data_IF_660794712841
#
_entry.id   IF_660794712841
#
_cell.length_a   1.000
_cell.length_b   1.000
_cell.length_c   1.000
_cell.angle_alpha   90.00
_cell.angle_beta   90.00
_cell.angle_gamma   90.00
#
_symmetry.space_group_name_H-M   'P 1'
#
loop_
_entity.id
_entity.type
_entity.pdbx_description
1 polymer ?
#
# COMPACT_ATOMS: atom_id res chain seq x y z
N UNK A 1 -10.01 -11.84 -13.00
CA UNK A 1 -8.57 -11.79 -13.03
C UNK A 1 -8.76 -10.26 -11.79
N UNK A 2 -7.82 -10.13 -11.17
CA UNK A 2 -8.16 -8.96 -10.15
C UNK A 2 -7.85 -7.96 -10.43
N UNK A 3 -7.77 -6.20 -9.83
CA UNK A 3 -7.13 -5.45 -10.52
C UNK A 3 -5.76 -5.29 -10.40
N UNK A 4 -4.97 -5.04 -11.28
CA UNK A 4 -3.57 -4.92 -11.28
C UNK A 4 -2.75 -3.99 -10.16
N UNK A 5 -3.77 -2.88 -9.52
CA UNK A 5 -3.84 -1.84 -8.50
C UNK A 5 -3.30 -2.39 -6.90
N UNK A 6 -4.10 -3.88 -7.34
CA UNK A 6 -4.02 -4.72 -5.72
C UNK A 6 -2.96 -5.66 -5.46
N UNK A 7 -1.97 -5.46 -6.40
CA UNK A 7 -0.79 -6.16 -6.31
C UNK A 7 -1.03 -7.81 -5.49
N UNK A 8 -1.63 -8.15 -6.15
CA UNK A 8 -2.49 -9.93 -5.34
C UNK A 8 -3.12 -10.23 -6.81
N UNK A 9 -2.64 -11.68 -6.01
CA UNK A 9 -3.34 -12.61 -7.64
C UNK A 9 -2.37 -13.39 -7.84
N UNK A 10 -0.64 -12.92 -7.90
CA UNK A 10 0.35 -13.77 -8.14
C UNK A 10 0.80 -14.91 -7.55
N UNK A 11 0.57 -15.30 -6.37
CA UNK A 11 0.79 -16.16 -5.64
C UNK A 11 0.35 -17.35 -5.38
N UNK A 12 0.91 -18.63 -5.11
CA UNK A 12 0.52 -19.93 -4.86
C UNK A 12 -0.33 -20.04 -3.90
N UNK A 13 0.27 -19.36 -2.69
CA UNK A 13 -0.24 -18.94 -1.60
C UNK A 13 -2.17 -18.11 -1.38
N UNK A 14 -2.28 -17.39 -2.79
CA UNK A 14 -3.29 -16.23 -2.62
C UNK A 14 -4.59 -17.35 -2.63
N UNK A 15 -5.71 -16.82 -2.20
CA UNK A 15 -6.99 -17.38 -1.64
C UNK A 15 -7.81 -17.45 -3.15
N UNK A 16 -8.55 -18.61 -3.35
CA UNK A 16 -9.48 -18.32 -4.47
C UNK A 16 -10.28 -17.46 -4.83
N UNK A 17 -11.29 -16.99 -3.52
CA UNK A 17 -11.94 -16.25 -3.49
C UNK A 17 -11.78 -14.93 -2.69
N UNK A 18 -11.59 -13.73 -3.06
CA UNK A 18 -11.51 -12.27 -2.41
C UNK A 18 -12.44 -11.44 -2.41
N UNK A 19 -12.97 -10.91 -1.28
CA UNK A 19 -13.99 -10.21 -0.98
C UNK A 19 -13.82 -8.83 -0.87
N UNK A 20 -13.85 -8.09 -1.58
CA UNK A 20 -13.59 -6.36 -1.48
C UNK A 20 -14.66 -5.59 -1.13
N UNK A 21 -14.99 -5.45 0.15
CA UNK A 21 -15.75 -4.55 0.52
C UNK A 21 -16.18 -3.23 -0.35
N UNK A 22 -17.43 -2.65 -0.19
CA UNK A 22 -17.44 -1.36 -0.87
C UNK A 22 -16.83 -0.27 0.44
N UNK A 23 -16.78 1.04 0.40
CA UNK A 23 -16.39 2.33 1.00
C UNK A 23 -17.59 2.15 2.20
N UNK A 24 -16.97 2.10 3.43
CA UNK A 24 -17.39 1.83 4.87
C UNK A 24 -18.69 0.59 5.04
N UNK A 25 -18.29 -0.05 3.96
CA UNK A 25 -18.91 -1.52 4.48
C UNK A 25 -17.87 -2.41 5.37
N UNK A 26 -18.88 -3.50 6.05
CA UNK A 26 -18.45 -4.08 6.92
C UNK A 26 -18.71 -6.16 6.42
N UNK A 27 -17.83 -6.95 6.08
CA UNK A 27 -18.35 -8.16 5.79
C UNK A 27 -18.03 -9.09 6.90
N UNK A 28 -19.36 -9.99 6.90
CA UNK A 28 -19.33 -11.12 8.44
C UNK A 28 -19.70 -12.68 8.45
N UNK A 29 -19.26 -13.45 8.63
CA UNK A 29 -19.78 -14.48 8.31
C UNK A 29 -21.42 -14.69 9.74
N UNK A 30 -21.47 -13.90 10.29
CA UNK A 30 -22.46 -13.77 11.51
C UNK A 30 -23.61 -13.18 10.99
N UNK A 31 -24.88 -13.46 10.85
CA UNK A 31 -26.19 -12.84 10.80
C UNK A 31 -25.93 -12.07 11.98
N UNK A 32 -26.61 -10.60 11.81
CA UNK A 32 -26.93 -9.61 12.76
C UNK A 32 -25.56 -9.14 13.83
N UNK A 33 -24.17 -9.35 13.34
CA UNK A 33 -23.07 -8.91 14.09
C UNK A 33 -23.66 -7.24 13.64
N UNK A 34 -23.27 -6.64 14.84
CA UNK A 34 -23.02 -4.93 14.48
C UNK A 34 -21.20 -5.26 14.87
N UNK A 35 -21.27 -3.81 13.72
CA UNK A 35 -19.61 -3.28 14.12
C UNK A 35 -20.01 -1.97 14.59
N UNK A 36 -18.64 -1.77 15.39
CA UNK A 36 -18.44 -0.03 16.04
C UNK A 36 -17.08 0.17 15.75
N UNK A 37 -16.87 1.27 15.94
CA UNK A 37 -15.58 1.93 15.94
C UNK A 37 -14.77 2.12 14.06
N UNK A 38 -13.67 2.13 14.04
CA UNK A 38 -13.32 2.18 12.62
C UNK A 38 -12.80 0.76 12.27
N UNK A 39 -12.61 1.16 10.91
CA UNK A 39 -12.52 -0.43 10.13
C UNK A 39 -11.49 0.25 9.30
N UNK A 40 -10.84 -0.95 8.23
CA UNK A 40 -9.93 -0.68 6.93
C UNK A 40 -10.43 -2.10 6.11
N UNK A 41 -9.46 -2.01 4.97
CA UNK A 41 -9.52 -3.19 4.01
C UNK A 41 -10.73 -3.03 2.73
N UNK A 42 -11.09 -1.59 2.83
CA UNK A 42 -11.80 -1.32 1.04
C UNK A 42 -10.66 -1.40 0.47
N UNK A 43 -11.32 -1.24 -1.27
CA UNK A 43 -10.54 -0.47 -2.21
C UNK A 43 -9.47 0.26 -2.07
N UNK A 44 -8.48 -0.09 -2.19
CA UNK A 44 -6.88 0.69 -2.32
C UNK A 44 -7.49 2.36 -2.99
N UNK A 45 -8.46 2.15 -3.89
CA UNK A 45 -8.74 3.58 -4.77
C UNK A 45 -9.42 4.37 -3.75
N UNK A 46 -9.61 4.11 -2.53
CA UNK A 46 -10.70 4.67 -1.90
C UNK A 46 -9.62 5.44 -0.90
N UNK A 47 -9.64 7.35 -1.15
CA UNK A 47 -8.59 8.16 -0.60
C UNK A 47 -8.96 7.40 0.86
N UNK A 48 -9.98 7.50 1.52
CA UNK A 48 -10.26 7.33 3.51
C UNK A 48 -9.39 6.37 3.85
N UNK A 49 -9.22 4.91 3.33
CA UNK A 49 -7.97 4.05 3.29
C UNK A 49 -6.76 4.37 3.22
N UNK A 50 -5.97 5.48 2.71
CA UNK A 50 -4.77 6.06 1.97
C UNK A 50 -3.93 5.79 3.94
N UNK A 51 -2.72 5.53 3.92
CA UNK A 51 -1.82 5.26 4.97
C UNK A 51 -0.79 7.14 4.93
N UNK A 52 -0.29 7.66 5.94
CA UNK A 52 0.53 8.76 6.10
C UNK A 52 1.71 7.88 5.97
N UNK A 53 2.40 9.11 4.93
CA UNK A 53 3.69 8.63 5.27
C UNK A 53 4.52 9.32 5.66
N UNK A 54 5.28 9.45 6.07
CA UNK A 54 6.39 10.45 6.99
C UNK A 54 7.85 10.05 7.17
N UNK A 55 8.73 10.83 6.37
CA UNK A 55 10.48 10.22 6.27
C UNK A 55 11.44 11.91 6.95
N UNK A 56 12.43 11.15 7.75
CA UNK A 56 13.16 12.21 8.20
C UNK A 56 14.92 11.69 8.16
N UNK A 57 15.60 12.29 7.74
CA UNK A 57 17.09 11.89 7.92
C UNK A 57 17.71 12.25 6.74
N UNK A 58 19.07 11.68 6.40
CA UNK A 58 19.85 12.46 5.61
C UNK A 58 20.23 12.38 4.16
N UNK A 59 19.22 11.31 3.96
CA UNK A 59 18.39 11.11 2.22
C UNK A 59 17.76 11.53 2.16
N UNK A 60 16.59 12.10 2.84
CA UNK A 60 15.63 13.05 2.55
C UNK A 60 15.50 14.21 2.04
N UNK A 61 15.24 14.86 1.30
CA UNK A 61 15.00 16.02 1.06
C UNK A 61 13.98 17.11 2.11
N UNK A 62 14.83 17.93 2.52
CA UNK A 62 13.70 18.91 3.65
C UNK A 62 13.00 19.62 3.30
N UNK A 63 11.98 19.66 3.40
CA UNK A 63 10.25 20.43 3.58
C UNK A 63 9.74 19.84 1.94
N UNK A 64 9.98 18.43 1.67
CA UNK A 64 9.75 17.74 0.35
C UNK A 64 8.21 17.06 0.44
N UNK A 65 7.12 17.83 -0.14
CA UNK A 65 6.10 17.13 -0.12
C UNK A 65 6.15 16.05 -1.54
N UNK A 66 5.84 14.26 -1.16
CA UNK A 66 5.84 13.49 -2.16
C UNK A 66 4.35 13.37 -2.36
N UNK A 67 3.96 13.31 -3.87
CA UNK A 67 2.15 12.94 -4.16
C UNK A 67 2.20 11.61 -3.63
N UNK A 68 0.72 11.10 -3.38
CA UNK A 68 0.24 9.79 -3.35
C UNK A 68 1.24 8.54 -4.02
N UNK A 69 1.69 7.49 -3.60
CA UNK A 69 2.98 6.97 -4.09
C UNK A 69 1.62 4.78 -3.47
N UNK A 70 2.10 3.73 -4.41
CA UNK A 70 1.97 2.84 -3.76
C UNK A 70 2.93 2.11 -2.61
N UNK A 71 1.93 1.84 -1.81
CA UNK A 71 2.84 1.01 -0.40
C UNK A 71 3.87 0.23 -1.18
N UNK A 72 4.23 -0.83 -1.83
CA UNK A 72 5.31 -1.27 -2.58
C UNK A 72 6.27 -0.56 -2.96
N UNK A 73 6.31 0.72 -3.22
CA UNK A 73 7.26 1.64 -3.76
C UNK A 73 8.51 1.73 -2.21
N UNK A 74 8.00 1.73 -0.91
CA UNK A 74 8.26 1.60 0.13
C UNK A 74 9.56 0.87 -0.19
N UNK A 75 9.62 -0.49 -0.56
CA UNK A 75 11.32 -1.33 -0.53
C UNK A 75 12.11 -0.88 -1.33
N UNK A 76 11.92 -0.80 -2.52
CA UNK A 76 12.93 -0.33 -3.23
C UNK A 76 13.51 0.96 -2.85
N UNK A 77 12.59 1.68 -2.31
CA UNK A 77 13.25 3.01 -1.65
C UNK A 77 14.12 2.56 -0.70
N UNK A 78 14.06 1.62 0.68
CA UNK A 78 14.52 1.36 1.81
C UNK A 78 16.04 0.81 1.20
N UNK A 79 15.75 0.05 0.26
CA UNK A 79 16.89 -1.11 0.20
C UNK A 79 17.83 0.15 -0.96
N UNK A 80 17.26 1.06 -1.53
CA UNK A 80 17.95 2.11 -2.24
C UNK A 80 19.06 2.93 -0.95
N UNK A 81 17.97 3.86 -0.54
CA UNK A 81 19.04 3.92 0.45
C UNK A 81 20.08 3.76 1.40
N UNK A 82 19.57 2.28 1.73
CA UNK A 82 20.79 1.36 2.81
C UNK A 82 22.02 0.82 1.34
N UNK A 83 21.94 1.33 -0.30
CA UNK A 83 22.91 -0.04 -0.45
C UNK A 83 23.03 -1.09 -1.15
N UNK A 84 21.16 -1.49 -0.47
CA UNK A 84 21.39 -3.02 -0.78
C UNK A 84 20.65 -3.20 -2.08
N UNK A 85 21.30 -4.42 -2.92
CA UNK A 85 20.52 -5.17 -3.74
C UNK A 85 19.13 -5.77 -3.85
N UNK A 86 18.07 -4.56 -4.20
CA UNK A 86 16.77 -5.45 -4.01
C UNK A 86 16.47 -6.73 -4.94
N UNK A 87 15.37 -7.63 -4.45
CA UNK A 87 15.16 -8.69 -5.12
C UNK A 87 14.15 -8.06 -5.85
N UNK A 88 13.30 -8.44 -7.04
CA UNK A 88 12.36 -8.29 -8.20
C UNK A 88 10.76 -8.13 -6.94
N UNK A 89 10.45 -6.91 -7.34
CA UNK A 89 9.00 -7.04 -6.38
C UNK A 89 8.17 -6.02 -7.30
N UNK A 90 6.90 -5.96 -7.27
CA UNK A 90 6.17 -4.87 -8.05
C UNK A 90 6.28 -3.37 -7.70
N UNK A 91 7.12 -3.29 -6.82
CA UNK A 91 7.60 -1.52 -6.36
C UNK A 91 8.40 -1.02 -7.49
N UNK A 92 8.18 0.54 -7.59
CA UNK A 92 8.91 0.96 -8.57
C UNK A 92 9.72 2.41 -7.99
N UNK A 93 10.90 2.28 -7.62
CA UNK A 93 11.77 3.38 -7.47
C UNK A 93 11.40 4.31 -7.75
N UNK A 94 11.21 4.69 -9.39
CA UNK A 94 11.52 6.27 -9.51
C UNK A 94 10.36 7.01 -9.17
N UNK A 95 9.01 6.13 -8.85
CA UNK A 95 7.57 6.71 -8.17
C UNK A 95 7.98 7.84 -7.23
N UNK A 96 9.32 7.32 -6.21
CA UNK A 96 9.55 7.90 -4.81
C UNK A 96 10.88 8.71 -4.96
N UNK A 97 11.67 8.06 -5.81
CA UNK A 97 13.33 8.60 -5.92
C UNK A 97 13.29 10.23 -5.85
N UNK A 98 12.07 10.84 -6.10
CA UNK A 98 12.23 12.63 -5.79
C UNK A 98 12.07 13.22 -5.04
N UNK A 99 11.93 12.27 -3.47
CA UNK A 99 11.83 12.96 -2.16
C UNK A 99 13.58 12.41 -1.57
N UNK A 100 14.86 11.75 -2.68
CA UNK A 100 15.94 11.70 -2.20
C UNK A 100 16.50 13.00 -2.63
N UNK A 101 17.92 13.33 -1.63
CA UNK A 101 18.87 14.47 -2.26
C UNK A 101 19.47 13.80 -3.43
#
# INVERSE_FOLDING_TARGET
MLPQRLHYGNSPRDLDLIVVSDSAWSVSWKKGRSFSGGTHGFDNSNTDVHAIFYAMGPAFKKGYIQPTFDNVDLYPLITYILGIRPVATDGNLEEVKSMLK
#
